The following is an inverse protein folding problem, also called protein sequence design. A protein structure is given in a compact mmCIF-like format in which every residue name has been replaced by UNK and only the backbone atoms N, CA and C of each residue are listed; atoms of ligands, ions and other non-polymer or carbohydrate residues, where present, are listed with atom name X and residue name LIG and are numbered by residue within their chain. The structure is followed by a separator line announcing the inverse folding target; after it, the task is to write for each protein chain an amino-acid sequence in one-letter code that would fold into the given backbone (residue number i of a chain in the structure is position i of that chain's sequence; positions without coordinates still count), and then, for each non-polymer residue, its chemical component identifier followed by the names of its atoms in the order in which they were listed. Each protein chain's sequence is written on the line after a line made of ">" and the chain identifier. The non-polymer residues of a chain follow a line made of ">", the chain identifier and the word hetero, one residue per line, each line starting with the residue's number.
data_IF_616471804871
#
_entry.id   IF_616471804871
#
_cell.length_a   1.000
_cell.length_b   1.000
_cell.length_c   1.000
_cell.angle_alpha   90.00
_cell.angle_beta   90.00
_cell.angle_gamma   90.00
#
_symmetry.space_group_name_H-M   'P 1'
#
loop_
_entity.id
_entity.type
_entity.pdbx_description
1 polymer ?
#
# COMPACT_ATOMS: atom_id res chain seq x y z
N UNK A 1 -7.00 25.41 14.17
CA UNK A 1 -5.82 26.46 13.73
C UNK A 1 -5.19 27.61 14.01
N UNK A 2 -4.51 27.68 14.11
CA UNK A 2 -3.47 29.30 14.51
C UNK A 2 -3.37 30.06 13.38
N UNK A 3 -3.82 31.08 12.89
CA UNK A 3 -3.05 31.98 11.76
C UNK A 3 -2.68 33.72 11.87
N UNK A 4 -1.71 33.93 11.14
CA UNK A 4 -1.75 35.40 11.51
C UNK A 4 -2.86 36.07 11.59
N UNK A 5 -4.26 36.05 11.07
CA UNK A 5 -5.46 36.68 11.57
C UNK A 5 -6.23 36.82 12.77
N UNK A 6 -6.08 35.24 13.21
CA UNK A 6 -6.90 34.47 14.42
C UNK A 6 -7.03 32.97 13.92
N UNK A 7 -7.44 32.64 15.14
CA UNK A 7 -7.74 31.38 15.36
C UNK A 7 -9.02 30.22 13.95
N UNK A 8 -8.81 29.68 13.88
CA UNK A 8 -10.10 29.02 12.79
C UNK A 8 -10.22 27.33 13.20
N UNK A 9 -11.46 27.32 13.53
CA UNK A 9 -12.11 26.37 14.68
C UNK A 9 -13.03 25.82 13.59
N UNK A 10 -12.82 24.33 13.23
CA UNK A 10 -14.63 23.60 12.28
C UNK A 10 -15.15 22.60 13.61
N UNK A 11 -16.44 22.52 13.15
CA UNK A 11 -17.31 21.71 13.85
C UNK A 11 -17.11 20.60 13.76
N UNK A 12 -17.39 19.92 14.93
CA UNK A 12 -16.99 18.21 15.27
C UNK A 12 -18.32 17.84 14.85
N UNK A 13 -18.74 17.45 13.72
CA UNK A 13 -20.09 16.89 12.80
C UNK A 13 -19.47 16.05 11.97
N UNK A 14 -20.50 14.72 12.25
CA UNK A 14 -20.23 13.40 11.41
C UNK A 14 -20.35 13.71 9.70
N UNK A 15 -20.71 14.17 9.50
CA UNK A 15 -21.24 15.42 8.28
C UNK A 15 -21.85 16.44 8.29
N UNK A 16 -21.03 17.43 7.30
CA UNK A 16 -22.36 18.35 6.96
C UNK A 16 -22.14 18.93 5.32
N UNK A 17 -23.53 18.88 5.35
CA UNK A 17 -23.52 19.73 3.45
C UNK A 17 -23.73 21.53 3.69
N UNK A 18 -23.23 21.91 4.78
CA UNK A 18 -23.36 23.57 5.10
C UNK A 18 -22.11 23.97 3.99
N UNK A 19 -22.26 24.17 2.14
CA UNK A 19 -21.17 24.51 1.93
C UNK A 19 -19.68 24.16 1.93
N UNK A 20 -18.73 24.80 1.68
CA UNK A 20 -17.31 23.80 1.44
C UNK A 20 -16.97 23.18 2.72
N UNK A 21 -16.55 22.44 2.94
CA UNK A 21 -16.14 21.78 4.31
C UNK A 21 -14.44 22.72 4.64
N UNK A 22 -14.53 23.46 5.98
CA UNK A 22 -13.37 24.06 6.52
C UNK A 22 -12.09 23.30 6.35
N UNK A 23 -12.34 21.74 7.08
CA UNK A 23 -11.04 21.11 6.74
C UNK A 23 -10.67 20.74 5.93
N UNK A 24 -10.99 20.67 4.44
CA UNK A 24 -11.19 20.25 3.10
C UNK A 24 -9.95 21.74 2.70
N UNK A 25 -10.17 22.58 3.10
CA UNK A 25 -9.72 24.20 2.64
C UNK A 25 -8.56 24.08 3.55
N UNK A 26 -7.77 22.94 4.82
CA UNK A 26 -6.81 23.29 6.01
C UNK A 26 -5.75 22.28 5.13
N UNK A 27 -6.40 20.94 4.83
CA UNK A 27 -5.69 19.29 4.74
C UNK A 27 -5.05 19.67 3.66
N UNK A 28 -3.52 19.64 3.83
CA UNK A 28 -2.94 19.56 2.29
C UNK A 28 -2.41 20.90 2.03
N UNK A 29 -2.68 21.61 3.28
CA UNK A 29 -2.08 22.83 2.79
C UNK A 29 -0.65 22.89 3.25
N UNK A 30 -0.13 22.54 3.49
CA UNK A 30 1.61 21.94 3.70
C UNK A 30 1.78 23.05 4.92
N UNK A 31 1.72 23.87 5.93
CA UNK A 31 1.65 25.08 6.60
C UNK A 31 1.98 25.99 5.67
N UNK A 32 1.24 26.43 4.35
CA UNK A 32 1.09 28.16 3.86
C UNK A 32 0.13 28.69 5.00
N UNK A 33 -0.96 27.88 5.27
CA UNK A 33 -2.46 28.51 5.55
C UNK A 33 -2.03 28.87 7.44
N UNK A 34 -1.39 28.75 8.37
CA UNK A 34 -0.96 28.28 9.53
C UNK A 34 -0.45 27.21 10.15
N UNK A 35 -0.87 26.77 11.78
CA UNK A 35 -0.32 25.56 12.49
C UNK A 35 -1.62 25.11 13.48
N UNK A 36 -1.56 23.79 12.54
CA UNK A 36 -3.04 23.24 13.78
C UNK A 36 -2.15 22.88 14.77
N UNK A 37 -2.95 23.04 15.79
CA UNK A 37 -2.51 23.06 17.41
C UNK A 37 -3.41 21.77 17.57
N UNK A 38 -4.68 21.51 17.14
CA UNK A 38 -5.57 20.02 17.63
C UNK A 38 -6.32 19.80 16.86
N UNK A 39 -7.00 18.44 16.86
CA UNK A 39 -7.85 18.00 16.12
C UNK A 39 -8.82 16.67 16.58
N UNK A 40 -9.66 16.67 16.03
CA UNK A 40 -10.69 15.75 16.47
C UNK A 40 -10.31 14.27 15.36
N UNK A 41 -10.16 13.62 16.53
CA UNK A 41 -10.11 11.76 15.44
C UNK A 41 -11.18 10.99 15.40
N UNK A 42 -11.61 10.45 14.46
CA UNK A 42 -12.70 9.28 14.70
C UNK A 42 -11.56 7.64 15.31
N UNK A 43 -12.15 7.49 16.17
CA UNK A 43 -11.51 6.13 17.15
C UNK A 43 -12.73 4.99 16.53
N UNK A 44 -12.09 3.87 16.63
CA UNK A 44 -12.52 3.00 16.78
C UNK A 44 -11.87 1.67 17.63
N UNK A 45 -12.82 0.42 18.04
CA UNK A 45 -12.19 -0.21 18.47
C UNK A 45 -10.89 -0.93 18.13
N UNK A 46 -9.83 -1.46 19.52
CA UNK A 46 -9.00 -2.29 18.98
C UNK A 46 -9.49 -3.70 18.03
N UNK A 47 -9.07 -4.05 16.38
CA UNK A 47 -9.15 -5.30 15.85
C UNK A 47 -8.40 -6.65 17.02
N UNK A 48 -9.53 -7.49 17.44
CA UNK A 48 -9.06 -8.77 18.20
C UNK A 48 -9.59 -9.69 17.20
N UNK A 49 -9.94 -9.74 16.42
CA UNK A 49 -10.29 -10.53 15.02
C UNK A 49 -9.13 -10.52 13.73
N UNK A 50 -8.48 -10.90 13.35
CA UNK A 50 -7.54 -11.08 12.13
C UNK A 50 -7.26 -12.27 11.37
N UNK A 51 -7.48 -12.30 9.87
CA UNK A 51 -6.97 -13.01 9.31
C UNK A 51 -6.82 -12.76 7.90
N UNK A 52 -5.35 -13.22 7.63
CA UNK A 52 -4.46 -12.94 6.77
C UNK A 52 -3.92 -14.18 5.78
N UNK A 53 -3.85 -14.11 4.42
CA UNK A 53 -3.06 -15.10 3.67
C UNK A 53 -2.56 -14.17 2.52
N UNK A 54 -1.07 -14.65 1.80
CA UNK A 54 -0.32 -14.08 1.04
C UNK A 54 -0.76 -15.20 -0.56
N UNK A 55 -0.74 -14.20 -1.11
CA UNK A 55 -0.99 -14.87 -2.54
C UNK A 55 -0.15 -14.85 -3.89
N UNK A 56 0.38 -15.57 -4.77
CA UNK A 56 1.34 -15.78 -5.75
C UNK A 56 0.75 -15.49 -6.78
N UNK A 57 1.57 -15.34 -7.98
CA UNK A 57 1.01 -15.35 -9.05
C UNK A 57 2.25 -14.67 -10.04
N UNK A 58 2.65 -16.03 -11.14
CA UNK A 58 3.26 -16.00 -11.95
C UNK A 58 3.69 -14.68 -12.77
N UNK A 59 2.29 -14.40 -13.54
CA UNK A 59 2.10 -12.72 -14.08
C UNK A 59 1.73 -11.55 -13.54
N UNK A 60 1.89 -10.52 -13.82
CA UNK A 60 1.72 -9.20 -13.01
C UNK A 60 0.27 -9.04 -13.50
N UNK A 61 0.09 -8.85 -14.66
CA UNK A 61 -1.14 -8.22 -15.33
C UNK A 61 -2.25 -9.38 -14.64
N UNK A 62 -2.53 -10.86 -14.33
CA UNK A 62 -3.20 -11.14 -13.48
C UNK A 62 -2.98 -11.09 -12.00
N UNK A 63 -2.13 -10.73 -11.39
CA UNK A 63 -2.01 -10.06 -9.92
C UNK A 63 -2.73 -8.45 -9.62
N UNK A 64 -2.24 -7.65 -11.08
CA UNK A 64 -3.32 -6.29 -11.01
C UNK A 64 -5.00 -6.61 -10.86
N UNK A 65 -4.83 -7.64 -11.77
CA UNK A 65 -6.64 -7.86 -12.44
C UNK A 65 -7.37 -8.36 -11.05
N UNK A 66 -6.85 -9.22 -10.12
CA UNK A 66 -6.93 -9.76 -9.12
C UNK A 66 -7.42 -8.33 -8.31
N UNK A 67 -6.36 -8.46 -8.21
CA UNK A 67 -6.24 -6.54 -6.78
C UNK A 67 -6.89 -5.68 -7.31
N UNK A 68 -7.14 -5.70 -8.38
CA UNK A 68 -8.80 -4.98 -9.02
C UNK A 68 -9.72 -5.40 -8.64
N UNK A 69 -10.68 -6.32 -8.88
CA UNK A 69 -11.47 -7.44 -8.56
C UNK A 69 -12.11 -6.98 -7.13
N UNK A 70 -10.91 -7.36 -6.25
CA UNK A 70 -10.89 -7.71 -4.82
C UNK A 70 -11.35 -6.29 -4.42
N UNK A 71 -11.26 -4.90 -5.26
CA UNK A 71 -11.06 -3.60 -4.05
C UNK A 71 -12.66 -3.27 -4.75
N UNK A 72 -13.10 -3.74 -6.03
CA UNK A 72 -14.49 -3.41 -6.11
C UNK A 72 -15.05 -4.19 -5.87
N UNK A 73 -14.54 -5.63 -5.21
CA UNK A 73 -16.05 -6.60 -4.56
C UNK A 73 -16.60 -5.93 -3.58
N UNK A 74 -16.21 -4.40 -3.01
CA UNK A 74 -16.94 -4.42 -1.42
C UNK A 74 -16.35 -5.06 -0.52
N UNK A 75 -15.56 -5.94 -0.58
CA UNK A 75 -15.06 -6.69 0.65
C UNK A 75 -14.56 -5.74 1.67
N UNK A 76 -13.69 -4.21 1.01
CA UNK A 76 -12.63 -3.64 2.36
C UNK A 76 -11.81 -4.33 3.14
N UNK A 77 -10.79 -4.74 2.46
CA UNK A 77 -9.58 -5.84 3.22
C UNK A 77 -8.71 -4.53 4.22
N UNK A 78 -8.35 -5.01 5.27
CA UNK A 78 -7.52 -3.92 5.93
C UNK A 78 -6.00 -3.64 5.45
N UNK A 79 -6.12 -4.82 4.29
CA UNK A 79 -4.51 -4.95 3.83
C UNK A 79 -5.01 -5.27 2.03
N UNK A 80 -4.42 -4.70 1.26
CA UNK A 80 -4.65 -5.38 -0.17
C UNK A 80 -3.75 -4.88 -0.75
N UNK A 81 -2.40 -4.95 -0.69
CA UNK A 81 -1.07 -4.77 -1.24
C UNK A 81 -0.24 -5.60 -2.03
N UNK A 82 -0.10 -5.33 -3.28
CA UNK A 82 0.43 -5.93 -4.20
C UNK A 82 1.98 -5.82 -4.18
N UNK A 83 2.89 -7.01 -4.61
CA UNK A 83 3.75 -6.56 -4.57
C UNK A 83 4.47 -7.00 -5.80
N UNK A 84 5.41 -6.30 -6.72
CA UNK A 84 6.60 -7.17 -7.62
C UNK A 84 6.65 -7.93 -7.44
N UNK A 85 7.77 -8.89 -8.30
CA UNK A 85 8.55 -10.29 -7.63
C UNK A 85 9.23 -9.38 -7.31
N UNK A 86 10.63 -8.09 -8.02
CA UNK A 86 11.93 -7.68 -7.32
C UNK A 86 11.22 -7.20 -5.80
N UNK A 87 9.89 -6.55 -6.19
CA UNK A 87 9.63 -5.75 -4.61
C UNK A 87 9.47 -7.09 -4.02
N UNK A 88 9.25 -7.74 -4.11
CA UNK A 88 8.80 -8.97 -2.99
C UNK A 88 10.33 -9.51 -2.56
N UNK A 89 11.07 -9.75 -3.61
CA UNK A 89 13.08 -10.22 -3.07
C UNK A 89 13.59 -9.50 -2.44
N UNK A 90 13.50 -7.94 -2.88
CA UNK A 90 13.86 -6.92 -2.06
C UNK A 90 14.00 -6.32 -0.50
N UNK A 91 12.32 -6.75 -0.14
CA UNK A 91 11.72 -6.50 1.21
C UNK A 91 11.86 -8.02 1.77
N UNK A 92 12.22 -9.24 1.18
CA UNK A 92 12.61 -10.56 1.93
C UNK A 92 10.80 -11.06 2.42
N UNK A 93 10.04 -11.00 1.48
CA UNK A 93 8.07 -11.18 1.15
C UNK A 93 8.52 -12.43 0.28
N UNK A 94 9.29 -12.56 -0.74
CA UNK A 94 9.85 -13.73 -1.35
C UNK A 94 11.00 -13.84 -1.88
N UNK A 95 11.11 -14.62 -2.67
CA UNK A 95 12.40 -15.19 -3.52
C UNK A 95 12.65 -14.46 -4.84
N UNK A 96 11.78 -13.64 -5.55
CA UNK A 96 11.17 -12.49 -6.59
C UNK A 96 11.31 -13.72 -7.47
N UNK A 97 10.97 -15.03 -7.39
CA UNK A 97 10.11 -15.53 -8.58
C UNK A 97 8.38 -15.96 -8.96
N UNK A 98 7.83 -14.79 -7.77
CA UNK A 98 6.36 -14.60 -8.22
C UNK A 98 6.07 -13.56 -7.77
N UNK A 99 5.01 -12.49 -8.40
CA UNK A 99 4.43 -11.36 -7.94
C UNK A 99 3.49 -12.11 -6.63
N UNK A 100 3.53 -11.25 -5.05
CA UNK A 100 2.77 -10.85 -3.97
C UNK A 100 1.59 -10.28 -3.44
N UNK A 101 0.17 -10.79 -3.71
CA UNK A 101 -0.81 -10.00 -3.46
C UNK A 101 -0.93 -10.61 -1.94
N UNK A 102 -0.87 -9.35 -0.89
CA UNK A 102 -1.18 -9.33 0.71
C UNK A 102 -2.15 -9.19 1.09
N UNK A 103 -3.20 -10.02 1.38
CA UNK A 103 -4.52 -9.60 1.82
C UNK A 103 -4.57 -10.05 3.52
N UNK A 104 -5.20 -8.95 4.12
CA UNK A 104 -6.00 -9.38 5.21
C UNK A 104 -7.16 -8.42 5.74
N UNK A 105 -7.77 -8.92 6.97
CA UNK A 105 -9.23 -8.36 6.99
C UNK A 105 -8.73 -8.61 8.68
N UNK A 106 -9.32 -7.59 9.21
CA UNK A 106 -9.62 -7.00 10.65
C UNK A 106 -10.20 -6.68 11.23
N UNK A 107 -11.35 -7.13 12.46
CA UNK A 107 -12.38 -6.64 13.32
C UNK A 107 -12.53 -6.56 14.44
N UNK A 108 -12.73 -5.43 15.77
CA UNK A 108 -12.93 -5.75 16.72
C UNK A 108 -14.28 -6.64 17.47
N UNK A 109 -15.25 -7.21 16.13
CA UNK A 109 -16.21 -7.27 16.86
C UNK A 109 -16.70 -8.90 16.55
N UNK A 110 -16.14 -9.75 15.17
CA UNK A 110 -16.21 -10.81 14.58
C UNK A 110 -15.42 -11.12 13.70
N UNK A 111 -15.32 -12.71 13.10
CA UNK A 111 -14.21 -13.36 12.69
C UNK A 111 -14.67 -13.32 11.25
N UNK A 112 -13.19 -12.56 10.68
CA UNK A 112 -13.57 -12.29 9.11
C UNK A 112 -12.91 -13.46 7.86
N UNK A 113 -13.13 -14.65 8.67
CA UNK A 113 -12.69 -15.66 7.55
C UNK A 113 -13.20 -15.85 6.06
N UNK A 114 -14.70 -15.34 6.17
CA UNK A 114 -15.63 -15.40 4.79
C UNK A 114 -15.18 -14.66 4.24
N UNK A 115 -14.73 -13.24 4.95
CA UNK A 115 -14.58 -12.47 4.10
C UNK A 115 -13.10 -12.74 3.44
N UNK A 116 -11.94 -13.11 4.06
CA UNK A 116 -10.71 -13.48 3.53
C UNK A 116 -11.05 -14.91 2.40
N UNK A 117 -11.62 -15.93 2.42
CA UNK A 117 -12.08 -16.72 1.74
C UNK A 117 -12.51 -16.43 0.70
N UNK A 118 -13.75 -15.61 0.42
CA UNK A 118 -14.36 -14.70 -0.92
C UNK A 118 -12.78 -13.95 -1.19
N UNK A 119 -12.04 -13.36 -1.10
CA UNK A 119 -11.25 -12.56 -1.82
C UNK A 119 -9.91 -13.43 -2.27
N UNK A 120 -9.76 -14.46 -1.48
CA UNK A 120 -8.78 -15.90 -2.13
C UNK A 120 -9.53 -16.40 -3.25
N UNK A 121 -10.69 -16.79 -3.17
CA UNK A 121 -11.55 -17.15 -4.57
C UNK A 121 -11.39 -16.24 -5.85
N UNK A 122 -11.40 -14.98 -5.48
CA UNK A 122 -11.50 -14.07 -6.45
C UNK A 122 -10.10 -13.75 -6.95
N UNK A 123 -8.76 -14.29 -6.16
CA UNK A 123 -8.02 -14.00 -6.47
C UNK A 123 -7.55 -15.53 -7.49
N UNK A 124 -7.89 -16.35 -6.70
CA UNK A 124 -7.11 -17.66 -7.60
C UNK A 124 -8.49 -17.94 -9.28
N UNK A 125 -9.74 -17.21 -9.09
CA UNK A 125 -10.18 -17.42 -10.63
C UNK A 125 -9.40 -16.41 -11.55
N UNK A 126 -8.31 -15.30 -11.22
CA UNK A 126 -7.38 -14.50 -11.94
C UNK A 126 -5.90 -15.56 -11.75
N UNK A 127 -5.60 -16.87 -12.02
CA UNK A 127 -5.04 -17.67 -11.59
C UNK A 127 -3.76 -17.55 -10.12
N UNK A 128 -4.07 -16.70 -9.07
CA UNK A 128 -3.38 -16.73 -7.61
C UNK A 128 -3.64 -18.06 -7.47
N UNK A 129 -2.32 -18.40 -6.78
CA UNK A 129 -1.92 -19.73 -5.78
C UNK A 129 -1.70 -19.15 -4.46
N UNK A 130 -2.52 -19.73 -3.58
CA UNK A 130 -2.14 -19.42 -1.71
C UNK A 130 -2.07 -20.47 -1.22
N UNK A 131 -1.48 -20.34 0.19
CA UNK A 131 -1.69 -21.46 0.71
C UNK A 131 -2.54 -20.90 2.19
N UNK A 132 -3.71 -21.82 2.73
CA UNK A 132 -4.31 -21.38 3.77
C UNK A 132 -3.37 -21.87 4.83
N UNK A 133 -3.21 -20.71 5.81
CA UNK A 133 -2.34 -20.80 7.03
C UNK A 133 -2.99 -22.36 7.86
N UNK A 134 -2.49 -23.04 8.12
CA UNK A 134 -2.89 -24.33 8.94
C UNK A 134 -3.19 -24.35 10.22
N UNK A 135 -3.17 -23.54 10.94
CA UNK A 135 -3.79 -23.19 11.95
C UNK A 135 -4.10 -21.51 12.24
N UNK A 136 -4.86 -21.20 13.83
CA UNK A 136 -5.11 -20.01 14.12
C UNK A 136 -4.10 -19.35 15.07
N UNK A 137 -2.71 -19.11 14.38
CA UNK A 137 -1.92 -18.52 15.25
C UNK A 137 -2.79 -16.97 15.47
N UNK A 138 -2.16 -16.61 16.50
CA UNK A 138 -2.68 -15.44 17.22
C UNK A 138 -1.56 -14.43 17.02
N UNK A 139 -0.99 -15.04 15.84
CA UNK A 139 0.47 -14.10 15.75
C UNK A 139 0.53 -13.88 14.03
N UNK A 140 -0.48 -14.80 13.21
CA UNK A 140 0.02 -15.00 11.91
C UNK A 140 0.32 -13.74 11.03
N UNK A 141 0.06 -12.68 11.35
CA UNK A 141 0.32 -11.27 10.85
C UNK A 141 1.38 -10.72 11.19
N UNK A 142 2.62 -11.53 12.60
CA UNK A 142 4.01 -11.18 12.24
C UNK A 142 4.81 -12.56 11.56
N UNK A 143 4.30 -13.73 11.27
CA UNK A 143 4.88 -14.35 10.98
C UNK A 143 4.66 -14.38 9.43
N UNK A 144 5.54 -15.13 8.92
CA UNK A 144 5.32 -15.51 7.20
C UNK A 144 6.15 -14.23 6.74
N UNK A 145 5.18 -13.79 5.15
CA UNK A 145 5.77 -12.97 4.32
C UNK A 145 5.17 -11.49 4.67
N UNK A 146 4.08 -11.89 5.06
CA UNK A 146 3.54 -10.51 5.84
C UNK A 146 4.15 -10.05 6.91
N UNK A 147 4.72 -10.79 8.37
CA UNK A 147 5.45 -9.65 9.13
C UNK A 147 7.17 -9.73 8.69
N UNK A 148 7.52 -10.24 7.55
CA UNK A 148 8.76 -9.78 6.96
C UNK A 148 8.79 -8.66 6.50
N UNK A 149 7.91 -8.29 5.35
CA UNK A 149 6.97 -7.28 5.03
C UNK A 149 6.96 -5.72 6.40
N UNK A 150 6.30 -6.07 6.96
CA UNK A 150 6.05 -5.27 8.14
C UNK A 150 7.48 -4.73 8.20
N UNK A 151 8.05 -5.50 8.94
CA UNK A 151 9.75 -5.54 9.73
C UNK A 151 10.23 -4.62 8.37
N UNK A 152 10.70 -4.99 7.43
CA UNK A 152 10.75 -4.13 6.16
C UNK A 152 11.18 -2.87 6.18
N UNK A 153 9.66 -2.47 6.71
CA UNK A 153 9.06 -1.01 6.13
C UNK A 153 9.93 -0.58 7.98
N UNK A 154 9.86 -0.92 8.91
CA UNK A 154 10.26 -0.20 10.16
C UNK A 154 11.99 0.62 9.97
N UNK A 155 12.46 -0.79 9.04
CA UNK A 155 14.00 -0.84 8.92
C UNK A 155 14.81 0.27 7.59
N UNK A 156 13.65 0.06 6.46
CA UNK A 156 14.13 0.19 5.65
C UNK A 156 14.40 1.92 5.32
N UNK A 157 14.15 3.05 6.59
CA UNK A 157 15.05 4.27 6.70
C UNK A 157 16.22 4.29 7.08
N UNK A 158 16.47 3.09 7.59
CA UNK A 158 18.02 2.90 8.20
C UNK A 158 18.98 2.33 6.91
N UNK A 159 18.10 1.24 6.88
CA UNK A 159 18.98 0.69 5.37
C UNK A 159 19.35 1.68 4.29
N UNK A 160 18.25 2.25 4.12
CA UNK A 160 18.61 3.68 3.32
C UNK A 160 20.12 4.72 3.45
N UNK A 161 19.87 4.99 4.83
CA UNK A 161 21.15 6.04 5.60
C UNK A 161 22.40 4.97 5.34
N UNK A 162 22.08 3.54 5.90
CA UNK A 162 23.94 2.82 5.25
C UNK A 162 23.73 2.66 4.05
N UNK A 163 22.84 2.36 2.91
CA UNK A 163 23.13 2.52 1.71
C UNK A 163 23.62 4.10 1.03
N UNK A 164 23.28 5.06 1.25
CA UNK A 164 23.88 6.32 0.63
C UNK A 164 25.19 6.53 1.43
N UNK A 165 25.89 5.80 2.39
CA UNK A 165 26.97 5.68 3.08
C UNK A 165 27.91 4.87 2.48
N UNK A 166 27.52 3.90 1.35
CA UNK A 166 28.21 3.29 0.53
C UNK A 166 28.34 3.85 -0.72
N UNK A 167 27.71 5.16 -1.48
CA UNK A 167 27.44 5.52 -2.20
C UNK A 167 26.18 4.99 -3.47
N UNK A 168 25.09 4.16 -2.52
CA UNK A 168 24.13 3.95 -3.42
C UNK A 168 23.24 4.85 -3.17
N UNK A 169 22.74 5.30 -3.91
CA UNK A 169 21.33 6.30 -3.63
C UNK A 169 19.51 5.25 -4.30
N UNK A 170 19.07 5.42 -2.87
CA UNK A 170 17.56 4.63 -2.75
C UNK A 170 16.84 5.79 -2.13
N UNK A 171 16.03 5.76 -3.37
CA UNK A 171 14.50 6.84 -3.15
C UNK A 171 13.27 6.08 -3.46
N UNK A 172 12.31 6.89 -3.39
CA UNK A 172 11.33 6.24 -3.74
C UNK A 172 10.66 7.54 -4.06
N UNK A 173 9.12 6.78 -4.98
CA UNK A 173 8.06 8.36 -5.71
C UNK A 173 6.86 6.75 -5.69
N UNK A 174 5.96 8.02 -5.64
CA UNK A 174 4.38 7.35 -5.63
C UNK A 174 3.48 8.47 -6.65
N UNK A 175 2.24 7.97 -6.97
CA UNK A 175 1.31 8.50 -7.75
C UNK A 175 -0.25 7.88 -7.38
N UNK A 176 -0.97 7.93 -8.25
CA UNK A 176 -2.40 7.11 -8.48
C UNK A 176 -3.02 7.27 -9.53
N UNK A 177 -3.49 6.13 -10.33
CA UNK A 177 -3.82 5.74 -11.72
C UNK A 177 -5.05 4.99 -11.49
N UNK A 178 -5.89 5.53 -12.84
CA UNK A 178 -7.28 4.38 -12.65
C UNK A 178 -6.75 2.61 -13.47
N UNK A 179 -7.59 2.10 -13.16
CA UNK A 179 -7.14 0.88 -13.42
C UNK A 179 -7.17 0.51 -14.75
N UNK A 180 -7.69 0.88 -15.81
CA UNK A 180 -7.57 1.13 -17.49
C UNK A 180 -6.08 1.21 -17.78
N UNK A 181 -5.16 2.25 -16.80
CA UNK A 181 -4.07 2.71 -17.47
C UNK A 181 -3.08 2.25 -16.63
N UNK A 182 -3.47 1.37 -15.45
CA UNK A 182 -2.62 1.04 -14.63
C UNK A 182 -1.51 -0.03 -15.05
N UNK A 183 -1.61 -1.17 -15.63
CA UNK A 183 -0.03 -1.93 -16.05
C UNK A 183 0.73 -1.30 -16.90
N UNK A 184 0.06 -0.84 -18.31
CA UNK A 184 1.04 0.36 -19.20
C UNK A 184 1.65 1.44 -18.13
N UNK A 185 0.98 1.54 -17.86
CA UNK A 185 1.69 3.12 -16.98
C UNK A 185 2.97 2.78 -15.92
N UNK A 186 2.79 1.30 -14.83
CA UNK A 186 3.75 0.63 -14.66
C UNK A 186 4.87 0.81 -14.88
N UNK A 187 4.73 -0.15 -16.58
CA UNK A 187 5.46 -0.87 -16.87
C UNK A 187 6.62 0.55 -17.48
N UNK A 188 5.88 1.56 -18.33
CA UNK A 188 6.20 3.13 -18.82
C UNK A 188 7.56 3.60 -17.92
N UNK A 189 6.86 3.47 -16.65
CA UNK A 189 7.44 4.42 -15.45
C UNK A 189 8.48 3.62 -14.97
N UNK A 190 8.56 2.22 -15.15
CA UNK A 190 9.75 1.28 -14.68
C UNK A 190 10.84 1.72 -15.51
N UNK A 191 10.60 1.54 -16.78
CA UNK A 191 11.66 1.48 -18.16
C UNK A 191 12.06 3.10 -17.90
N UNK A 192 11.08 3.84 -18.22
CA UNK A 192 11.70 5.53 -18.25
C UNK A 192 12.66 5.63 -16.87
N UNK A 193 12.40 5.19 -15.68
CA UNK A 193 13.11 5.81 -14.61
C UNK A 193 14.51 5.07 -14.73
N UNK A 194 14.83 3.78 -14.78
CA UNK A 194 15.62 3.41 -15.52
C UNK A 194 16.32 3.78 -16.27
N UNK A 195 15.80 4.30 -17.00
CA UNK A 195 16.42 4.63 -19.08
C UNK A 195 17.19 6.29 -17.99
N UNK A 196 16.47 6.86 -17.48
CA UNK A 196 16.49 8.40 -17.17
C UNK A 196 18.10 8.25 -16.35
N UNK A 197 17.89 7.33 -15.10
CA UNK A 197 19.47 6.87 -14.41
C UNK A 197 20.34 6.72 -14.70
N UNK A 198 20.12 5.80 -15.83
CA UNK A 198 21.39 5.21 -16.73
C UNK A 198 21.73 6.42 -17.82
N UNK A 199 21.17 7.20 -17.87
CA UNK A 199 21.68 8.40 -19.36
C UNK A 199 22.49 9.28 -18.07
N UNK A 200 22.25 9.18 -16.72
CA UNK A 200 22.71 10.68 -15.95
C UNK A 200 23.68 9.90 -15.67
N UNK A 201 23.69 8.44 -15.10
CA UNK A 201 25.26 7.92 -14.29
C UNK A 201 25.82 6.74 -15.02
N UNK A 202 25.29 6.43 -16.15
CA UNK A 202 26.19 5.04 -16.59
C UNK A 202 25.81 4.04 -15.47
N UNK A 203 24.77 3.83 -14.94
CA UNK A 203 24.49 2.69 -14.08
C UNK A 203 23.62 2.02 -14.50
N UNK A 204 23.00 0.87 -14.44
CA UNK A 204 22.10 0.19 -14.07
C UNK A 204 21.28 -0.03 -13.22
N UNK A 205 19.94 0.16 -13.05
CA UNK A 205 18.99 0.47 -11.97
C UNK A 205 18.21 -0.41 -11.64
N UNK A 206 18.03 -1.17 -10.30
CA UNK A 206 16.53 -1.59 -10.15
C UNK A 206 15.47 -0.66 -9.56
N UNK A 207 14.55 -1.09 -10.45
CA UNK A 207 13.37 -0.25 -9.90
C UNK A 207 11.79 -1.26 -10.09
N UNK A 208 11.56 -1.10 -9.09
CA UNK A 208 10.60 -1.99 -8.52
C UNK A 208 9.19 -1.02 -8.05
N UNK A 209 8.05 -2.18 -7.89
CA UNK A 209 6.66 -1.07 -7.79
C UNK A 209 5.69 -2.46 -6.77
N UNK A 210 5.07 -1.52 -6.05
CA UNK A 210 4.23 -2.01 -5.09
C UNK A 210 2.67 -1.05 -5.07
N UNK A 211 1.67 -1.96 -5.16
CA UNK A 211 0.41 -0.96 -5.15
C UNK A 211 0.29 -1.07 -3.22
N UNK A 212 0.40 -0.13 -2.77
CA UNK A 212 0.50 0.68 -1.30
C UNK A 212 -1.22 0.80 -1.12
N UNK A 213 -2.10 1.34 -1.84
CA UNK A 213 -3.42 1.41 -1.77
C UNK A 213 -4.00 0.53 -2.94
N UNK A 214 -5.29 0.51 -2.44
CA UNK A 214 -6.92 0.14 -3.94
C UNK A 214 -7.75 1.01 -4.00
N UNK A 215 -8.17 1.58 -4.42
CA UNK A 215 -9.25 1.59 -4.58
C UNK A 215 -10.61 1.42 -5.85
N UNK A 216 -11.78 1.36 -5.58
CA UNK A 216 -12.96 1.11 -6.28
C UNK A 216 -12.53 1.33 -7.94
N UNK A 217 -12.22 2.86 -8.23
CA UNK A 217 -11.79 3.52 -9.45
C UNK A 217 -10.20 3.23 -10.07
N UNK A 218 -9.37 2.88 -8.92
CA UNK A 218 -7.82 2.96 -9.34
C UNK A 218 -6.89 2.28 -7.87
N UNK A 219 -5.52 2.31 -8.57
CA UNK A 219 -5.05 2.23 -7.41
C UNK A 219 -3.43 3.10 -7.20
N UNK A 220 -2.83 3.06 -5.76
CA UNK A 220 -1.53 3.83 -5.76
C UNK A 220 -0.12 2.91 -6.30
N UNK A 221 0.38 2.95 -7.08
CA UNK A 221 1.34 1.93 -7.07
C UNK A 221 2.62 3.29 -6.86
N UNK A 222 3.94 2.89 -6.09
CA UNK A 222 4.96 3.35 -5.30
C UNK A 222 6.19 2.60 -5.75
N UNK A 223 6.83 3.40 -6.25
CA UNK A 223 8.32 2.71 -6.84
C UNK A 223 9.17 3.14 -6.24
N UNK A 224 10.44 2.04 -5.68
CA UNK A 224 11.42 2.24 -5.35
C UNK A 224 12.52 1.85 -6.51
N UNK A 225 13.24 2.71 -6.09
CA UNK A 225 14.80 2.39 -6.89
C UNK A 225 15.75 2.74 -5.94
N UNK A 226 16.94 1.74 -6.45
CA UNK A 226 18.07 1.77 -6.09
C UNK A 226 19.80 1.43 -7.08
#
# INVERSE_FOLDING_TARGET
>A
MVTPTGVIESRRLPGSGAGPSPDRMVIGSEGILGVITEAWMRLQDRPVFRSSCSVEFEDYQNALNATRLISQSGLYPANCRLLDANEALFNRAGDGSKHILILSFESADHELGIWLDRALEIASSEGGHYEKPQEKETEAHRSGASGTWRNSFLRAPFNRDAAVRRGIIWDTFETSITWDHSLDFIESIKEKTRKAIHEISGRETNVTCRLTHTYPDGCAPYFSYT
#
